data_IF_581077940495
#
_entry.id   IF_581077940495
#
_cell.length_a   1.000
_cell.length_b   1.000
_cell.length_c   1.000
_cell.angle_alpha   90.00
_cell.angle_beta   90.00
_cell.angle_gamma   90.00
#
_symmetry.space_group_name_H-M   'P 1'
#
loop_
_entity.id
_entity.type
_entity.pdbx_description
1 polymer ?
#
# COMPACT_ATOMS: atom_id res chain seq x y z
N UNK A 1 31.96 0.29 18.17
CA UNK A 1 30.83 1.05 17.25
C UNK A 1 29.90 1.72 18.19
N UNK A 2 29.70 2.97 17.84
CA UNK A 2 28.67 3.80 18.71
C UNK A 2 27.59 3.84 18.40
N UNK A 3 26.38 3.45 19.26
CA UNK A 3 24.74 3.14 18.35
C UNK A 3 24.13 4.28 18.00
N UNK A 4 23.65 4.52 16.74
CA UNK A 4 23.22 5.38 15.78
C UNK A 4 22.12 5.87 16.51
N UNK A 5 21.95 7.70 16.53
CA UNK A 5 21.08 7.98 17.16
C UNK A 5 19.39 8.14 16.56
N UNK A 6 18.54 8.14 16.92
CA UNK A 6 17.28 7.86 16.06
C UNK A 6 17.05 9.47 14.90
N UNK A 7 17.54 10.28 15.19
CA UNK A 7 17.87 11.47 14.70
C UNK A 7 18.02 10.83 13.02
N UNK A 8 19.66 9.99 12.69
CA UNK A 8 20.02 9.21 11.92
C UNK A 8 19.47 7.90 11.37
N UNK A 9 18.99 7.45 12.09
CA UNK A 9 18.28 6.22 11.94
C UNK A 9 17.16 6.65 10.63
N UNK A 10 16.62 7.51 11.04
CA UNK A 10 15.48 8.21 10.21
C UNK A 10 16.09 8.59 8.89
N UNK A 11 17.00 9.89 8.88
CA UNK A 11 16.92 10.38 7.86
C UNK A 11 17.92 8.90 6.93
N UNK A 12 18.72 7.86 6.76
CA UNK A 12 19.00 6.72 6.60
C UNK A 12 17.62 5.98 5.61
N UNK A 13 17.14 6.01 6.46
CA UNK A 13 15.80 4.66 6.28
C UNK A 13 14.96 5.41 5.50
N UNK A 14 14.89 6.84 5.12
CA UNK A 14 13.78 7.63 4.17
C UNK A 14 14.69 7.63 2.73
N UNK A 15 16.15 7.32 2.78
CA UNK A 15 17.00 7.54 1.54
C UNK A 15 16.45 6.02 0.91
N UNK A 16 15.79 5.23 1.75
CA UNK A 16 15.30 3.75 1.10
C UNK A 16 14.57 4.07 -0.04
N UNK A 17 14.80 3.78 -1.33
CA UNK A 17 14.01 3.91 -2.30
C UNK A 17 12.91 3.28 -2.63
N UNK A 18 11.16 3.62 -2.45
CA UNK A 18 10.30 2.74 -2.22
C UNK A 18 9.51 3.27 -3.03
N UNK A 19 8.11 2.61 -3.85
CA UNK A 19 7.34 3.23 -4.62
C UNK A 19 5.85 3.74 -3.59
N UNK A 20 5.52 4.20 -4.04
CA UNK A 20 4.54 4.91 -3.27
C UNK A 20 3.05 4.63 -4.24
N UNK A 21 1.75 4.14 -3.22
CA UNK A 21 0.67 3.01 -3.62
C UNK A 21 -0.12 3.25 -3.11
N UNK A 22 -1.63 2.92 -3.25
CA UNK A 22 -2.39 2.39 -2.56
C UNK A 22 -2.73 1.17 -2.68
N UNK A 23 -2.99 0.66 -1.41
CA UNK A 23 -2.95 -0.51 -1.25
C UNK A 23 -4.86 -0.64 -0.25
N UNK A 24 -5.29 -1.13 -1.21
CA UNK A 24 -6.91 -1.61 -1.30
C UNK A 24 -7.35 -3.14 -0.23
N UNK A 25 -8.00 -2.85 0.84
CA UNK A 25 -8.46 -3.95 1.67
C UNK A 25 -9.98 -3.86 1.40
N UNK A 26 -11.09 -5.18 1.80
CA UNK A 26 -11.88 -5.35 2.19
C UNK A 26 -12.09 -6.50 3.38
N UNK A 27 -13.08 -6.28 4.08
CA UNK A 27 -13.60 -7.14 4.70
C UNK A 27 -15.10 -7.14 5.19
N UNK A 28 -16.27 -7.98 4.66
CA UNK A 28 -17.45 -8.13 4.48
C UNK A 28 -17.98 -6.77 3.46
N UNK A 29 -19.07 -5.99 4.15
CA UNK A 29 -19.05 -4.68 3.57
C UNK A 29 -18.00 -3.31 3.93
N UNK A 30 -17.04 -3.79 4.97
CA UNK A 30 -16.20 -2.36 4.87
C UNK A 30 -14.97 -2.77 4.18
N UNK A 31 -14.93 -1.52 3.71
CA UNK A 31 -14.04 -1.22 2.72
C UNK A 31 -13.13 0.11 2.97
N UNK A 32 -11.68 -0.16 2.45
CA UNK A 32 -10.71 0.66 2.67
C UNK A 32 -9.59 1.06 1.58
N UNK A 33 -8.94 2.14 1.23
CA UNK A 33 -7.58 1.69 0.99
C UNK A 33 -6.86 2.88 1.60
N UNK A 34 -5.01 2.56 1.87
CA UNK A 34 -4.18 3.03 2.60
C UNK A 34 -2.79 3.76 1.75
N UNK A 35 -1.97 5.00 1.55
CA UNK A 35 -1.31 5.26 1.30
C UNK A 35 -0.25 4.30 1.75
N UNK A 36 0.76 3.44 1.19
CA UNK A 36 1.51 2.32 1.31
C UNK A 36 2.84 2.74 0.87
N UNK A 37 4.25 2.09 1.07
CA UNK A 37 5.57 2.43 0.55
C UNK A 37 6.25 1.46 1.00
N UNK A 38 5.74 0.60 1.90
CA UNK A 38 6.76 -0.75 2.15
C UNK A 38 5.88 -2.16 1.50
N UNK A 39 6.64 -2.28 -0.35
CA UNK A 39 5.93 -2.98 -1.31
C UNK A 39 7.13 -3.53 -1.98
N UNK A 40 7.15 -4.70 -2.02
CA UNK A 40 7.73 -5.66 -2.35
C UNK A 40 7.80 -6.87 -3.08
N UNK A 41 8.56 -7.14 -4.17
CA UNK A 41 8.02 -8.80 -4.82
C UNK A 41 9.06 -9.76 -3.91
N UNK A 42 7.93 -10.64 -3.73
CA UNK A 42 8.88 -11.72 -3.02
C UNK A 42 9.46 -13.21 -3.36
N UNK A 43 8.65 -13.39 -4.30
CA UNK A 43 8.73 -14.51 -4.77
C UNK A 43 8.41 -14.84 -6.49
N UNK A 44 9.21 -15.42 -7.66
CA UNK A 44 8.52 -15.61 -8.66
C UNK A 44 8.36 -16.97 -9.08
N UNK A 45 8.25 -17.78 -8.29
CA UNK A 45 7.06 -19.14 -8.72
C UNK A 45 6.48 -19.51 -7.10
N UNK A 46 5.03 -19.39 -6.60
CA UNK A 46 4.39 -18.48 -7.24
C UNK A 46 4.52 -16.72 -7.53
N UNK A 47 4.40 -16.39 -8.17
CA UNK A 47 4.37 -14.92 -8.28
C UNK A 47 4.05 -14.24 -7.31
N UNK A 48 4.54 -13.85 -6.06
CA UNK A 48 4.03 -13.51 -4.91
C UNK A 48 5.02 -11.84 -4.12
N UNK A 49 3.91 -10.69 -3.83
CA UNK A 49 4.07 -9.95 -3.22
C UNK A 49 4.13 -9.56 -1.80
N UNK A 50 5.09 -8.69 -1.27
CA UNK A 50 4.32 -8.50 0.28
C UNK A 50 4.42 -7.04 0.80
N UNK A 51 3.56 -6.73 1.45
CA UNK A 51 2.99 -5.50 2.17
C UNK A 51 3.26 -5.49 3.40
N UNK A 52 4.30 -4.23 4.17
CA UNK A 52 4.08 -4.27 5.61
C UNK A 52 3.56 -3.38 5.86
N UNK A 53 2.10 -3.24 7.18
CA UNK A 53 1.21 -2.79 7.08
C UNK A 53 1.49 -2.51 8.53
N UNK A 54 1.03 -0.96 8.91
CA UNK A 54 1.41 -1.08 10.64
C UNK A 54 -0.13 -1.39 10.94
N UNK A 55 0.20 -1.97 12.19
CA UNK A 55 -0.76 -2.99 13.51
C UNK A 55 -1.77 -2.08 14.07
N UNK A 56 -2.14 -0.75 14.02
CA UNK A 56 -3.23 0.10 13.73
C UNK A 56 -3.99 0.56 13.03
N UNK A 57 -3.63 0.17 11.92
CA UNK A 57 -4.12 0.96 10.32
C UNK A 57 -5.19 -0.48 10.07
N UNK A 58 -6.47 1.12 9.77
CA UNK A 58 -7.91 -0.27 9.91
C UNK A 58 -7.92 -1.27 8.27
N UNK A 59 -6.72 -0.66 7.34
CA UNK A 59 -6.01 -1.55 6.10
C UNK A 59 -5.73 -2.88 7.11
N UNK A 60 -4.79 -2.62 7.67
CA UNK A 60 -4.74 -4.07 8.33
C UNK A 60 -5.32 -5.23 8.82
N UNK A 61 -6.21 -4.58 9.65
CA UNK A 61 -7.63 -5.73 10.12
C UNK A 61 -8.57 -6.04 8.86
N UNK A 62 -8.64 -5.21 7.33
CA UNK A 62 -9.22 -5.56 6.38
C UNK A 62 -8.71 -6.39 6.18
N UNK A 63 -7.21 -6.45 5.60
CA UNK A 63 -6.49 -7.57 5.13
C UNK A 63 -6.09 -8.78 5.47
N UNK A 64 -6.56 -8.84 6.97
CA UNK A 64 -6.23 -9.91 7.96
C UNK A 64 -7.36 -10.62 8.16
N UNK A 65 -8.48 -9.81 7.96
CA UNK A 65 -10.05 -10.32 7.90
C UNK A 65 -10.59 -11.24 6.58
N UNK A 66 -10.04 -9.78 5.86
CA UNK A 66 -10.73 -10.22 3.71
C UNK A 66 -9.64 -11.39 3.33
N UNK A 67 -8.57 -11.37 3.69
CA UNK A 67 -7.60 -12.63 3.30
C UNK A 67 -6.97 -12.12 1.82
N UNK A 68 -6.98 -10.94 1.39
CA UNK A 68 -6.54 -10.16 0.28
C UNK A 68 -6.10 -8.93 0.09
N UNK A 69 -5.53 -8.51 -0.71
CA UNK A 69 -5.14 -6.81 -1.11
C UNK A 69 -5.19 -6.31 -2.60
N UNK A 70 -5.09 -5.19 -2.47
CA UNK A 70 -4.88 -5.06 -4.00
C UNK A 70 -3.31 -4.01 -3.64
N UNK A 71 -2.84 -3.82 -4.63
CA UNK A 71 -1.36 -2.32 -4.75
C UNK A 71 -1.74 -1.69 -6.06
N UNK A 72 -2.24 -0.53 -6.30
CA UNK A 72 -2.87 0.41 -7.32
C UNK A 72 -1.59 1.40 -6.96
N UNK A 73 -1.05 1.63 -8.21
CA UNK A 73 -0.13 2.05 -8.55
C UNK A 73 -0.60 3.81 -9.34
N UNK A 74 0.30 4.54 -8.90
CA UNK A 74 0.02 5.92 -9.48
C UNK A 74 1.16 6.70 -10.49
N UNK A 75 0.11 7.75 -11.18
CA UNK A 75 1.32 8.40 -11.99
C UNK A 75 2.52 9.27 -10.90
N UNK A 76 3.47 9.61 -11.38
CA UNK A 76 3.79 10.59 -10.56
C UNK A 76 4.04 12.23 -10.43
N UNK A 77 3.12 12.38 -11.88
CA UNK A 77 2.07 13.77 -11.84
C UNK A 77 0.92 14.30 -11.57
N UNK A 78 0.35 12.48 -10.51
CA UNK A 78 -0.43 13.32 -9.74
C UNK A 78 -0.12 12.93 -8.21
N UNK A 79 0.40 13.07 -7.22
CA UNK A 79 0.70 13.02 -5.89
C UNK A 79 -0.21 12.90 -4.98
N UNK A 80 -1.14 14.24 -5.09
CA UNK A 80 -2.29 14.32 -3.90
C UNK A 80 -2.72 13.64 -3.72
N UNK A 81 -3.18 12.23 -4.06
CA UNK A 81 -3.81 11.10 -4.14
C UNK A 81 -3.48 10.32 -2.70
N UNK A 82 -2.64 10.62 -2.40
CA UNK A 82 -1.00 10.18 -1.12
C UNK A 82 -1.52 10.44 -0.33
N UNK A 83 -2.09 11.92 -0.04
CA UNK A 83 -2.32 12.85 1.28
C UNK A 83 -3.67 12.16 1.45
N UNK A 84 -4.61 12.05 0.59
CA UNK A 84 -6.13 11.66 0.83
C UNK A 84 -6.19 10.42 1.09
N UNK A 85 -5.45 9.55 1.19
CA UNK A 85 -5.34 7.91 1.69
C UNK A 85 -4.29 8.05 3.20
N UNK A 86 -3.85 9.11 4.01
CA UNK A 86 -2.81 9.01 4.46
C UNK A 86 -3.75 8.93 6.16
N UNK A 87 -5.07 8.40 5.80
CA UNK A 87 -5.94 8.25 7.13
C UNK A 87 -6.97 7.02 6.52
N UNK A 88 -7.92 6.44 7.45
CA UNK A 88 -9.05 5.48 6.55
C UNK A 88 -9.71 6.49 5.67
N UNK A 89 -10.06 5.91 4.87
CA UNK A 89 -11.05 6.56 3.51
C UNK A 89 -12.99 6.57 3.64
N UNK A 90 -13.34 7.25 3.33
CA UNK A 90 -14.83 6.89 3.43
C UNK A 90 -15.17 6.44 2.43
N UNK A 91 -16.56 5.75 2.37
CA UNK A 91 -16.89 5.31 0.97
C UNK A 91 -17.95 6.17 1.02
N UNK A 92 -18.41 6.03 -0.27
CA UNK A 92 -19.62 6.63 -0.58
C UNK A 92 -20.02 6.08 -2.43
N UNK A 93 -20.97 4.59 -1.88
CA UNK A 93 -21.28 3.69 -3.33
C UNK A 93 -19.93 3.37 -3.81
N UNK A 94 -19.53 3.07 -5.10
CA UNK A 94 -18.27 2.63 -5.43
C UNK A 94 -16.86 3.65 -5.32
N UNK A 95 -16.56 4.39 -4.26
CA UNK A 95 -16.16 5.49 -3.91
C UNK A 95 -15.53 5.74 -2.80
N UNK A 96 -13.69 5.82 -2.70
CA UNK A 96 -13.26 5.84 -1.84
C UNK A 96 -12.61 7.31 -1.48
N UNK A 97 -13.01 8.36 -0.75
CA UNK A 97 -12.49 9.53 -0.57
C UNK A 97 -13.07 10.56 -2.12
N UNK A 98 -14.01 10.40 -2.70
CA UNK A 98 -14.44 10.10 -3.99
C UNK A 98 -13.80 9.35 -5.22
N UNK A 99 -12.84 8.76 -4.80
CA UNK A 99 -12.07 8.27 -6.36
C UNK A 99 -12.94 6.99 -6.78
N UNK A 100 -13.29 7.13 -7.65
CA UNK A 100 -13.84 5.15 -8.29
C UNK A 100 -13.07 4.25 -8.04
N UNK A 101 -13.68 3.34 -7.66
CA UNK A 101 -13.24 2.13 -7.95
C UNK A 101 -14.03 1.00 -8.45
N UNK A 102 -13.55 0.18 -8.82
CA UNK A 102 -14.72 -1.33 -9.04
C UNK A 102 -14.03 -2.34 -7.93
N UNK A 103 -14.88 -3.36 -7.95
CA UNK A 103 -14.50 -4.49 -7.37
C UNK A 103 -13.86 -5.28 -8.26
N UNK A 104 -12.48 -6.04 -7.12
CA UNK A 104 -11.38 -6.47 -8.19
C UNK A 104 -12.05 -8.15 -8.02
N UNK A 105 -11.69 -9.31 -8.84
CA UNK A 105 -11.43 -10.73 -8.21
C UNK A 105 -11.69 -11.35 -7.56
N UNK A 106 -10.88 -10.61 -6.17
CA UNK A 106 -10.83 -10.97 -5.04
C UNK A 106 -11.95 -10.15 -4.23
N UNK A 107 -12.42 -8.82 -4.38
CA UNK A 107 -13.56 -8.23 -3.94
C UNK A 107 -12.70 -7.25 -2.81
N UNK A 108 -11.84 -7.17 -3.34
CA UNK A 108 -10.45 -5.82 -3.48
C UNK A 108 -11.36 -4.38 -3.45
N UNK A 109 -11.08 -3.29 -3.40
CA UNK A 109 -11.06 -2.14 -4.41
C UNK A 109 -10.13 -2.03 -5.26
N UNK A 110 -10.39 -2.20 -6.66
CA UNK A 110 -9.16 -1.76 -7.56
C UNK A 110 -9.52 0.26 -8.35
N UNK A 111 -8.69 0.95 -8.38
CA UNK A 111 -8.84 2.14 -8.43
C UNK A 111 -9.02 2.67 -10.47
N UNK A 112 -9.67 2.89 -10.78
CA UNK A 112 -10.01 3.50 -12.30
C UNK A 112 -9.06 4.15 -12.52
N UNK A 113 -8.49 5.37 -11.94
CA UNK A 113 -7.39 6.12 -12.38
C UNK A 113 -5.95 5.53 -11.84
N UNK A 114 -5.45 4.15 -11.37
CA UNK A 114 -4.78 3.63 -11.13
C UNK A 114 -3.63 3.67 -12.64
N UNK A 115 -2.60 3.62 -12.51
CA UNK A 115 -1.73 3.55 -13.73
C UNK A 115 -1.31 1.96 -14.19
N UNK A 116 -1.11 1.31 -12.82
CA UNK A 116 -1.20 -0.13 -12.55
C UNK A 116 -1.83 -0.67 -11.50
N UNK A 117 -1.78 -1.59 -11.89
CA UNK A 117 -3.02 -2.65 -10.45
C UNK A 117 -2.53 -4.11 -10.50
N UNK A 118 -2.46 -4.65 -9.21
CA UNK A 118 -2.50 -6.02 -8.91
C UNK A 118 -3.07 -5.93 -7.59
N UNK A 119 -4.15 -7.73 -8.13
CA UNK A 119 -4.44 -8.17 -6.20
C UNK A 119 -3.90 -9.64 -6.10
N UNK A 120 -3.58 -9.84 -4.72
CA UNK A 120 -3.25 -11.07 -4.14
C UNK A 120 -3.46 -11.19 -3.23
N UNK A 121 -4.43 -12.59 -3.31
CA UNK A 121 -4.81 -13.38 -2.35
C UNK A 121 -3.81 -13.81 -1.10
N UNK A 122 -3.98 -13.56 0.38
CA UNK A 122 -2.95 -13.58 1.22
C UNK A 122 -2.51 -15.03 1.60
N UNK A 123 -1.46 -15.48 1.16
CA UNK A 123 -0.76 -17.11 1.73
C UNK A 123 -0.08 -17.27 2.67
N UNK A 124 0.45 -15.83 3.31
CA UNK A 124 1.13 -16.27 4.83
C UNK A 124 0.96 -14.72 5.20
N UNK A 125 1.78 -14.58 6.76
CA UNK A 125 1.83 -13.34 7.01
C UNK A 125 2.84 -13.35 8.30
N UNK A 126 3.27 -12.73 8.35
CA UNK A 126 4.64 -12.19 8.93
C UNK A 126 4.82 -11.08 10.29
N UNK A 127 4.68 -11.66 11.72
CA UNK A 127 4.96 -10.68 12.65
C UNK A 127 6.41 -10.09 12.81
N UNK A 128 6.42 -8.51 12.53
CA UNK A 128 7.43 -8.02 12.37
C UNK A 128 7.73 -6.27 13.36
N UNK A 129 7.25 -6.71 14.49
CA UNK A 129 6.55 -5.45 15.74
C UNK A 129 5.49 -4.78 15.30
N UNK A 130 5.96 -3.60 14.80
CA UNK A 130 4.93 -2.97 15.39
C UNK A 130 4.13 -2.46 13.48
N UNK A 131 4.64 -3.86 13.07
CA UNK A 131 3.51 -3.83 11.12
C UNK A 131 3.39 -5.56 11.23
N UNK A 132 2.94 -6.19 10.46
CA UNK A 132 2.59 -7.37 9.48
C UNK A 132 3.16 -7.10 8.30
N UNK A 133 3.73 -7.99 8.10
CA UNK A 133 4.13 -7.97 6.62
C UNK A 133 3.39 -9.46 5.96
N UNK A 134 1.80 -8.78 5.22
CA UNK A 134 1.32 -9.94 4.53
C UNK A 134 2.04 -10.17 3.08
N UNK A 135 1.91 -11.58 2.90
CA UNK A 135 2.61 -11.87 1.53
C UNK A 135 1.27 -12.60 0.77
N UNK A 136 1.11 -12.14 -0.46
CA UNK A 136 0.19 -12.66 -1.35
C UNK A 136 0.68 -12.95 -2.96
N UNK A 137 0.06 -14.22 -3.31
CA UNK A 137 0.06 -14.74 -4.47
C UNK A 137 -0.42 -13.83 -5.39
N UNK A 138 -0.06 -13.58 -6.55
CA UNK A 138 -0.88 -12.62 -7.53
C UNK A 138 -2.12 -13.55 -7.96
N UNK A 139 -2.65 -13.09 -7.80
CA UNK A 139 -3.98 -13.49 -8.62
C UNK A 139 -4.91 -12.72 -9.89
N UNK A 140 -4.45 -11.36 -9.71
CA UNK A 140 -4.81 -10.76 -11.11
C UNK A 140 -3.75 -9.40 -11.48
N UNK A 141 -3.73 -9.14 -12.30
CA UNK A 141 -3.30 -7.57 -12.83
C UNK A 141 -3.78 -6.69 -13.72
N UNK A 142 -3.49 -5.84 -13.95
CA UNK A 142 -3.41 -4.59 -14.99
C UNK A 142 -2.86 -3.45 -14.98
N UNK A 143 -2.94 -2.57 -15.94
CA UNK A 143 -2.18 -1.59 -16.60
C UNK A 143 -2.99 -1.07 -17.35
N UNK A 144 -3.19 0.54 -17.77
CA UNK A 144 -2.80 1.26 -18.35
C UNK A 144 -2.34 1.57 -19.17
N UNK A 145 -2.66 0.89 -20.89
CA UNK A 145 -1.60 1.18 -21.84
C UNK A 145 -1.55 2.57 -22.45
N UNK A 146 -2.13 3.37 -22.34
CA UNK A 146 -1.78 4.66 -22.07
C UNK A 146 -0.37 4.93 -21.23
N UNK A 147 -0.53 4.73 -20.26
CA UNK A 147 0.67 5.45 -19.10
C UNK A 147 1.95 4.62 -19.72
N UNK A 148 3.48 5.52 -20.15
CA UNK A 148 4.25 5.16 -20.64
C UNK A 148 5.40 5.38 -19.45
N UNK A 149 4.88 6.23 -18.55
CA UNK A 149 6.19 6.87 -17.26
C UNK A 149 6.12 5.44 -16.50
N UNK A 150 7.08 5.61 -15.45
CA UNK A 150 7.01 4.76 -14.23
C UNK A 150 6.08 5.47 -13.15
N UNK A 151 6.02 4.57 -12.03
CA UNK A 151 4.89 4.73 -10.94
C UNK A 151 5.50 5.94 -10.14
N UNK A 152 4.53 6.00 -9.56
CA UNK A 152 5.12 6.84 -8.35
C UNK A 152 5.53 6.74 -7.38
N UNK A 153 6.74 7.04 -6.74
CA UNK A 153 7.89 6.80 -5.78
C UNK A 153 7.75 8.09 -4.40
N UNK A 154 8.22 7.66 -2.95
CA UNK A 154 8.32 8.46 -1.79
C UNK A 154 8.81 9.58 -2.43
N UNK A 155 9.30 9.44 -3.00
CA UNK A 155 11.02 10.80 -3.30
C UNK A 155 9.97 11.97 -4.30
N UNK A 156 8.87 11.61 -5.07
CA UNK A 156 7.81 12.21 -5.73
C UNK A 156 7.08 13.09 -4.82
N UNK A 157 7.22 13.03 -3.53
CA UNK A 157 6.03 13.45 -1.87
C UNK A 157 7.07 14.37 -1.25
N UNK A 158 6.16 15.04 -0.46
CA UNK A 158 7.26 15.52 0.94
C UNK A 158 7.20 14.42 1.97
N UNK A 159 6.85 13.35 1.62
CA UNK A 159 5.68 12.33 3.19
C UNK A 159 7.10 11.29 3.32
N UNK A 160 7.50 11.19 4.47
CA UNK A 160 8.59 10.48 5.39
C UNK A 160 7.92 9.04 6.06
N UNK A 161 8.35 8.21 5.92
CA UNK A 161 7.53 7.20 6.30
C UNK A 161 9.06 5.92 6.51
N UNK A 162 8.91 5.33 7.70
CA UNK A 162 10.09 4.36 8.29
C UNK A 162 10.94 5.26 9.15
N UNK A 163 11.84 4.32 9.77
CA UNK A 163 12.96 4.85 11.09
C UNK A 163 11.86 4.57 11.90
N UNK A 164 12.54 5.02 13.20
CA UNK A 164 12.55 5.25 14.62
C UNK A 164 10.85 5.76 14.80
N UNK A 165 9.83 5.03 15.39
CA UNK A 165 8.58 5.75 15.82
C UNK A 165 8.63 7.24 16.68
N UNK A 166 8.35 8.63 15.57
CA UNK A 166 8.40 9.75 15.93
C UNK A 166 6.86 10.14 17.33
N UNK A 167 7.01 11.27 17.78
CA UNK A 167 5.98 10.82 19.03
C UNK A 167 4.76 11.75 17.97
N UNK A 168 3.52 11.62 18.19
CA UNK A 168 2.23 11.80 17.00
C UNK A 168 1.59 11.52 16.13
N UNK A 169 1.68 9.80 16.51
CA UNK A 169 1.14 8.94 15.53
C UNK A 169 1.05 7.92 16.47
#
# INVERSE_FOLDING_TARGET
MSTPTPQLINQVTWMIPNALALIGARSGEEWNAMTASWITQVSMEPVSIAVSIDKKALTHRLVGEGGAFSVNLWSPDDTRVFVKFSKPATKDGMRLNGLPFREGVTGVPVFEASVAWLEAAVIDTIDVGTHTLFIGELVAAGKDASHQGRAASIGDTRMKYGGVRRGGH
#
